data_IF_445324050263
#
_entry.id   IF_445324050263
#
_cell.length_a   1.000
_cell.length_b   1.000
_cell.length_c   1.000
_cell.angle_alpha   90.00
_cell.angle_beta   90.00
_cell.angle_gamma   90.00
#
_symmetry.space_group_name_H-M   'P 1'
#
loop_
_entity.id
_entity.type
_entity.pdbx_description
1 polymer ?
#
# COMPACT_ATOMS: atom_id res chain seq x y z
N UNK A 1 19.14 27.26 -5.06
CA UNK A 1 17.98 27.29 -5.52
C UNK A 1 16.77 26.80 -5.28
N UNK A 2 15.57 27.50 -5.36
CA UNK A 2 14.73 26.68 -5.33
C UNK A 2 14.27 25.57 -5.89
N UNK A 3 13.49 24.79 -5.15
CA UNK A 3 13.46 23.34 -5.71
C UNK A 3 11.97 23.11 -6.36
N UNK A 4 11.51 22.74 -7.43
CA UNK A 4 10.36 22.81 -7.83
C UNK A 4 10.06 21.26 -8.28
N UNK A 5 9.10 20.67 -7.43
CA UNK A 5 8.88 19.82 -7.00
C UNK A 5 7.24 19.21 -7.69
N UNK A 6 6.53 18.69 -8.74
CA UNK A 6 6.02 18.24 -9.10
C UNK A 6 5.38 17.07 -8.63
N UNK A 7 3.93 16.79 -8.10
CA UNK A 7 3.35 15.44 -7.45
C UNK A 7 1.71 15.45 -9.02
N UNK A 8 2.41 14.77 -9.42
CA UNK A 8 1.41 13.79 -10.35
C UNK A 8 0.26 13.12 -9.83
N UNK A 9 -0.82 13.01 -9.84
CA UNK A 9 -2.13 12.25 -9.20
C UNK A 9 -3.17 12.00 -10.37
N UNK A 10 -3.17 10.84 -10.51
CA UNK A 10 -4.54 10.29 -12.05
C UNK A 10 -5.84 10.39 -11.50
N UNK A 11 -6.46 10.96 -11.91
CA UNK A 11 -8.14 11.12 -11.27
C UNK A 11 -8.79 9.81 -11.37
N UNK A 12 -9.67 9.39 -10.58
CA UNK A 12 -10.17 7.78 -9.95
C UNK A 12 -10.04 7.06 -10.63
N UNK A 13 -8.49 6.67 -11.02
CA UNK A 13 -7.53 5.70 -11.35
C UNK A 13 -8.31 4.55 -11.66
N UNK A 14 -8.33 4.36 -11.31
CA UNK A 14 -9.30 2.15 -11.76
C UNK A 14 -10.86 2.47 -12.35
N UNK A 15 -11.51 3.82 -12.03
CA UNK A 15 -12.51 3.85 -12.58
C UNK A 15 -12.16 4.70 -13.81
N UNK A 16 -11.05 5.10 -14.17
CA UNK A 16 -10.88 5.49 -15.01
C UNK A 16 -10.61 4.63 -16.09
N UNK A 17 -9.38 3.84 -15.96
CA UNK A 17 -9.10 2.58 -16.51
C UNK A 17 -9.93 1.88 -17.45
N UNK A 18 -11.05 1.31 -16.26
CA UNK A 18 -12.75 0.44 -16.41
C UNK A 18 -12.93 1.02 -17.82
N UNK A 19 -13.37 2.60 -17.44
CA UNK A 19 -13.80 3.18 -18.53
C UNK A 19 -13.37 3.48 -19.93
N UNK A 20 -11.90 2.95 -19.72
CA UNK A 20 -11.09 3.28 -21.26
C UNK A 20 -11.28 1.91 -21.64
N UNK A 21 -11.52 0.40 -21.21
CA UNK A 21 -11.54 -1.13 -21.50
C UNK A 21 -12.99 -1.07 -21.93
N UNK A 22 -14.34 -0.28 -21.25
CA UNK A 22 -15.59 -0.17 -21.89
C UNK A 22 -16.26 1.20 -21.83
N UNK A 23 -15.90 1.56 -22.96
CA UNK A 23 -16.79 3.01 -23.18
C UNK A 23 -18.13 3.24 -22.54
N UNK A 24 -19.07 2.56 -22.68
CA UNK A 24 -20.32 2.25 -22.58
C UNK A 24 -20.54 2.70 -20.83
N UNK A 25 -19.23 2.18 -19.71
CA UNK A 25 -19.54 2.43 -18.59
C UNK A 25 -19.58 3.88 -18.11
N UNK A 26 -18.68 4.82 -19.03
CA UNK A 26 -18.78 6.36 -18.74
C UNK A 26 -20.17 7.22 -18.64
N UNK A 27 -21.35 6.43 -19.11
CA UNK A 27 -22.53 7.24 -19.23
C UNK A 27 -23.26 6.89 -17.44
N UNK A 28 -22.96 5.50 -16.80
CA UNK A 28 -23.47 5.59 -15.18
C UNK A 28 -22.78 5.92 -14.56
N UNK A 29 -23.25 5.84 -12.90
CA UNK A 29 -22.34 5.87 -11.84
C UNK A 29 -21.24 4.92 -11.58
N UNK A 30 -20.23 4.82 -11.70
CA UNK A 30 -19.77 3.51 -11.46
C UNK A 30 -18.64 3.22 -10.12
N UNK A 31 -18.49 2.33 -9.70
CA UNK A 31 -17.63 2.00 -8.18
C UNK A 31 -16.91 0.13 -8.85
N UNK A 32 -15.43 0.42 -8.84
CA UNK A 32 -14.46 -0.36 -9.07
C UNK A 32 -14.60 -1.32 -7.41
N UNK A 33 -15.36 -2.94 -7.24
CA UNK A 33 -15.22 -3.13 -5.75
C UNK A 33 -14.24 -4.34 -6.00
N UNK A 34 -14.22 -4.66 -5.03
CA UNK A 34 -13.88 -5.98 -4.40
C UNK A 34 -14.68 -7.39 -4.59
N UNK A 35 -14.67 -8.43 -4.31
CA UNK A 35 -15.89 -9.58 -4.35
C UNK A 35 -16.67 -9.10 -3.13
N UNK A 36 -17.80 -9.49 -2.97
CA UNK A 36 -19.05 -9.53 -2.06
C UNK A 36 -18.57 -10.90 -1.05
N UNK A 37 -18.76 -12.00 -2.41
CA UNK A 37 -18.75 -13.44 -2.14
C UNK A 37 -17.58 -13.89 -1.15
N UNK A 38 -16.71 -13.21 -1.28
CA UNK A 38 -14.65 -13.49 -0.57
C UNK A 38 -14.87 -12.79 0.60
N UNK A 39 -15.71 -11.95 0.80
CA UNK A 39 -15.68 -10.75 2.43
C UNK A 39 -14.64 -9.20 2.05
N UNK A 40 -14.98 -8.92 0.85
CA UNK A 40 -13.81 -7.61 0.53
C UNK A 40 -14.62 -6.74 -0.65
N UNK A 41 -15.99 -7.26 -0.36
CA UNK A 41 -16.59 -6.08 -1.34
C UNK A 41 -17.48 -4.74 -0.66
N UNK A 42 -16.07 -3.73 -0.94
CA UNK A 42 -15.91 -2.66 -0.56
C UNK A 42 -15.61 -1.87 -1.90
N UNK A 43 -15.81 -0.70 -2.06
CA UNK A 43 -15.43 0.23 -3.03
C UNK A 43 -13.89 0.31 -3.53
N UNK A 44 -12.89 0.41 -3.97
CA UNK A 44 -11.63 0.32 -4.24
C UNK A 44 -11.86 2.06 -4.86
N UNK A 45 -12.24 2.11 -6.19
CA UNK A 45 -12.27 3.19 -6.60
C UNK A 45 -13.68 3.64 -7.30
N UNK A 46 -13.98 4.87 -7.86
CA UNK A 46 -15.23 5.27 -7.92
C UNK A 46 -15.16 6.47 -9.09
N UNK A 47 -15.77 6.73 -9.81
CA UNK A 47 -16.14 7.93 -10.81
C UNK A 47 -16.41 9.29 -10.38
N UNK A 48 -16.53 10.30 -11.06
CA UNK A 48 -17.09 11.58 -10.67
C UNK A 48 -18.69 11.52 -10.17
N UNK A 49 -19.50 10.58 -11.11
CA UNK A 49 -21.12 10.12 -11.06
C UNK A 49 -20.62 9.82 -9.81
N UNK A 50 -20.65 8.74 -9.60
CA UNK A 50 -20.87 7.84 -8.21
C UNK A 50 -20.31 8.70 -7.40
N UNK A 51 -19.40 9.61 -6.95
CA UNK A 51 -18.74 10.69 -5.96
C UNK A 51 -19.88 11.84 -6.07
N UNK A 52 -20.80 12.39 -7.08
CA UNK A 52 -21.69 13.18 -6.93
C UNK A 52 -23.00 12.62 -5.45
N UNK A 53 -23.10 11.01 -5.54
CA UNK A 53 -23.80 10.70 -4.74
C UNK A 53 -23.41 10.69 -2.90
N UNK A 54 -21.97 11.04 -2.53
CA UNK A 54 -21.32 10.42 -1.64
C UNK A 54 -20.75 9.17 -1.15
N UNK A 55 -20.83 8.40 -2.54
CA UNK A 55 -19.87 7.28 -2.56
C UNK A 55 -18.32 7.76 -2.23
N UNK A 56 -18.22 6.74 -1.49
CA UNK A 56 -17.00 6.82 -0.61
C UNK A 56 -15.61 5.84 -1.34
N UNK A 57 -14.52 5.78 -1.27
CA UNK A 57 -13.72 4.58 -1.13
C UNK A 57 -13.59 3.95 0.17
N UNK A 58 -14.14 2.25 0.14
CA UNK A 58 -13.81 1.75 2.02
C UNK A 58 -15.53 2.03 2.14
N UNK A 59 -16.45 2.64 1.46
CA UNK A 59 -17.97 1.74 1.48
C UNK A 59 -18.26 0.06 1.40
N UNK A 60 -18.74 -0.21 1.87
CA UNK A 60 -19.28 -1.64 1.69
C UNK A 60 -19.94 -1.58 0.52
N UNK A 61 -20.16 -2.54 -0.60
CA UNK A 61 -21.09 -2.53 -1.76
C UNK A 61 -22.50 -2.30 -1.54
N UNK A 62 -22.70 -2.75 -0.21
CA UNK A 62 -23.80 -2.31 -0.08
C UNK A 62 -24.54 -0.88 0.77
N UNK A 63 -23.52 -0.26 1.24
CA UNK A 63 -23.71 0.86 1.55
C UNK A 63 -23.36 1.94 -0.19
N UNK A 64 -22.70 1.83 -0.15
CA UNK A 64 -22.51 2.49 -1.70
C UNK A 64 -24.02 2.24 -2.68
N UNK A 65 -24.42 1.08 -2.76
CA UNK A 65 -25.94 1.00 -3.71
C UNK A 65 -27.12 1.60 -3.11
N UNK A 66 -27.03 1.82 -1.40
CA UNK A 66 -28.17 2.48 -0.81
C UNK A 66 -27.88 3.84 -1.32
N UNK A 67 -26.49 4.43 -1.47
CA UNK A 67 -26.37 6.30 -1.91
C UNK A 67 -26.55 6.05 -3.02
N UNK A 68 -26.49 5.34 -3.91
CA UNK A 68 -26.68 5.46 -5.61
C UNK A 68 -27.19 4.10 -5.71
N UNK A 69 -28.36 4.70 -5.79
CA UNK A 69 -29.51 3.25 -6.67
C UNK A 69 -28.58 2.67 -7.91
N UNK A 70 -28.30 3.23 -8.84
CA UNK A 70 -28.22 3.07 -10.33
C UNK A 70 -26.56 2.75 -10.22
N UNK A 71 -26.03 2.01 -8.94
CA UNK A 71 -24.43 2.10 -9.02
C UNK A 71 -24.01 0.82 -10.17
N UNK A 72 -23.32 0.87 -10.90
CA UNK A 72 -22.81 -0.27 -11.53
C UNK A 72 -21.52 -0.60 -11.05
N UNK A 73 -21.87 -2.01 -10.33
CA UNK A 73 -20.24 -2.28 -9.64
C UNK A 73 -19.62 -3.21 -10.89
N UNK A 74 -18.48 -2.75 -10.52
CA UNK A 74 -17.18 -3.79 -11.40
C UNK A 74 -16.06 -4.20 -11.06
N UNK A 75 -15.76 -5.25 -11.19
CA UNK A 75 -14.73 -5.58 -10.79
C UNK A 75 -13.34 -5.28 -11.09
N UNK A 76 -12.25 -5.34 -10.46
CA UNK A 76 -10.45 -4.70 -10.76
C UNK A 76 -10.18 -5.83 -11.56
N UNK A 77 -9.64 -5.29 -12.52
CA UNK A 77 -8.69 -5.70 -13.82
C UNK A 77 -6.74 -4.83 -13.09
N UNK A 78 -6.47 -5.08 -12.20
CA UNK A 78 -5.29 -5.00 -11.64
C UNK A 78 -4.18 -4.85 -12.21
N UNK A 79 -4.16 -6.16 -13.30
CA UNK A 79 -2.99 -6.38 -14.56
C UNK A 79 -2.79 -4.65 -15.36
N UNK A 80 -4.41 -4.29 -15.68
CA UNK A 80 -4.26 -2.99 -16.57
C UNK A 80 -3.94 -2.06 -15.64
N UNK A 81 -4.36 -1.62 -14.80
CA UNK A 81 -4.04 -0.53 -13.46
C UNK A 81 -2.25 -0.67 -13.41
N UNK A 82 -1.48 -2.05 -13.60
CA UNK A 82 -0.28 -1.96 -13.39
C UNK A 82 0.33 -1.37 -14.68
N UNK A 83 -0.71 -1.96 -15.95
CA UNK A 83 0.10 -1.43 -16.80
C UNK A 83 0.00 0.48 -17.24
N UNK A 84 -1.29 0.38 -17.20
CA UNK A 84 -1.70 1.85 -17.37
C UNK A 84 -0.43 2.57 -15.86
N UNK A 85 -0.15 2.15 -15.41
CA UNK A 85 0.64 3.00 -13.95
C UNK A 85 2.47 2.91 -14.40
N UNK A 86 2.52 1.85 -15.32
CA UNK A 86 4.17 1.79 -15.89
C UNK A 86 4.02 2.85 -17.06
N UNK A 87 3.20 2.89 -18.14
CA UNK A 87 2.66 4.02 -18.66
C UNK A 87 2.50 5.33 -18.63
N UNK A 88 1.97 5.56 -17.26
CA UNK A 88 2.05 7.07 -17.02
C UNK A 88 3.31 7.02 -16.63
N UNK A 89 4.31 6.21 -16.06
CA UNK A 89 5.63 6.60 -15.79
C UNK A 89 6.66 7.16 -16.29
N UNK A 90 6.51 6.27 -17.62
CA UNK A 90 6.81 6.36 -19.07
C UNK A 90 6.81 8.17 -19.75
N UNK A 91 5.85 8.43 -19.18
CA UNK A 91 6.06 9.84 -19.82
C UNK A 91 6.18 10.42 -18.80
N UNK A 92 6.50 10.38 -17.03
CA UNK A 92 6.64 11.69 -16.49
C UNK A 92 8.49 11.73 -16.57
N UNK A 93 9.03 10.45 -17.06
CA UNK A 93 10.57 10.17 -17.32
C UNK A 93 11.20 10.60 -17.98
N UNK A 94 10.34 11.05 -19.28
CA UNK A 94 10.50 12.07 -19.86
C UNK A 94 11.14 13.65 -19.44
N UNK A 95 10.66 13.96 -18.92
CA UNK A 95 10.85 15.69 -18.21
C UNK A 95 11.79 15.32 -16.83
N UNK A 96 12.53 14.12 -16.30
CA UNK A 96 13.15 13.57 -15.38
C UNK A 96 13.51 12.50 -14.88
N UNK A 97 14.93 12.25 -14.33
CA UNK A 97 15.06 10.57 -14.14
C UNK A 97 15.03 10.72 -12.31
N UNK A 98 14.26 11.66 -11.83
CA UNK A 98 13.60 11.93 -10.54
C UNK A 98 12.52 12.15 -10.54
N UNK A 99 11.98 10.65 -10.65
CA UNK A 99 10.72 10.03 -10.68
C UNK A 99 10.36 9.19 -9.55
N UNK A 100 9.65 9.46 -8.25
CA UNK A 100 9.48 8.45 -7.06
C UNK A 100 7.94 8.27 -7.13
N UNK A 101 7.56 7.12 -7.34
CA UNK A 101 6.37 6.67 -6.89
C UNK A 101 5.76 6.74 -5.65
N UNK A 102 4.05 7.08 -5.48
CA UNK A 102 3.51 6.96 -4.87
C UNK A 102 2.02 6.25 -4.93
N UNK A 103 2.11 4.79 -4.64
CA UNK A 103 1.20 3.92 -5.21
C UNK A 103 1.35 3.69 -6.73
N UNK A 104 -0.06 3.37 -7.08
CA UNK A 104 0.01 3.09 -8.66
C UNK A 104 -0.52 3.79 -9.25
N UNK A 105 -1.19 5.55 -8.62
CA UNK A 105 -1.62 6.02 -9.83
C UNK A 105 -1.22 7.72 -9.52
N UNK A 106 -0.04 7.75 -7.92
CA UNK A 106 0.69 9.04 -7.23
C UNK A 106 2.31 8.83 -8.35
N UNK A 107 2.90 10.04 -8.38
CA UNK A 107 4.26 10.07 -8.65
C UNK A 107 4.88 11.67 -8.01
N UNK A 108 5.43 11.49 -7.27
CA UNK A 108 6.53 13.11 -7.48
C UNK A 108 7.82 12.84 -8.24
N UNK A 109 8.16 14.34 -9.13
CA UNK A 109 8.77 14.70 -10.02
C UNK A 109 9.58 15.72 -9.39
N UNK A 110 11.17 15.46 -9.30
CA UNK A 110 11.59 16.98 -9.01
C UNK A 110 12.28 17.30 -10.52
N UNK A 111 11.98 18.59 -10.81
CA UNK A 111 12.39 19.02 -11.72
C UNK A 111 13.53 20.14 -11.85
N UNK A 112 13.76 20.43 -10.81
CA UNK A 112 14.80 21.92 -10.43
C UNK A 112 15.74 21.81 -11.51
N UNK A 113 16.22 21.32 -12.03
CA UNK A 113 17.31 20.86 -13.10
C UNK A 113 16.82 21.06 -14.72
N UNK A 114 15.82 20.90 -15.24
CA UNK A 114 15.24 21.18 -16.04
C UNK A 114 14.47 22.10 -17.03
N UNK A 115 14.78 23.13 -16.21
CA UNK A 115 13.55 24.48 -16.44
C UNK A 115 14.04 25.27 -17.70
N UNK A 116 15.56 25.13 -17.93
CA UNK A 116 16.06 25.17 -19.04
C UNK A 116 15.70 25.16 -20.53
N UNK A 117 15.52 23.47 -20.41
CA UNK A 117 14.56 22.30 -21.40
C UNK A 117 13.47 22.63 -21.66
N UNK A 118 12.71 22.94 -20.85
CA UNK A 118 11.02 22.69 -20.56
C UNK A 118 10.50 23.45 -19.99
N UNK A 119 11.14 24.76 -19.51
CA UNK A 119 9.94 25.88 -18.88
C UNK A 119 10.25 25.88 -17.78
N UNK A 120 9.43 26.61 -17.55
CA UNK A 120 8.63 26.79 -16.03
C UNK A 120 7.65 25.18 -15.36
N UNK A 121 7.84 25.04 -14.26
CA UNK A 121 7.31 23.87 -13.37
C UNK A 121 5.80 23.93 -13.57
N UNK A 122 5.25 24.89 -13.70
CA UNK A 122 3.61 25.03 -14.01
C UNK A 122 3.35 24.47 -15.61
N UNK A 123 4.19 25.21 -17.13
CA UNK A 123 4.46 24.78 -18.06
C UNK A 123 4.36 23.19 -18.19
N UNK A 124 5.44 22.47 -17.48
CA UNK A 124 6.02 21.47 -17.01
C UNK A 124 4.11 20.49 -17.04
N UNK A 125 4.00 21.05 -16.08
CA UNK A 125 2.60 20.52 -14.89
C UNK A 125 1.51 20.19 -16.24
N UNK A 126 1.62 21.56 -16.64
CA UNK A 126 0.24 21.13 -17.96
C UNK A 126 0.61 20.68 -19.12
N UNK A 127 1.81 20.37 -19.96
CA UNK A 127 2.51 19.65 -20.45
C UNK A 127 2.67 18.14 -20.51
N UNK A 128 2.29 17.88 -19.27
CA UNK A 128 2.52 16.52 -19.07
C UNK A 128 1.00 15.84 -18.68
N UNK A 129 0.49 16.98 -18.39
CA UNK A 129 -1.60 16.42 -17.81
C UNK A 129 -1.89 16.75 -19.22
N UNK A 130 -1.79 17.22 -20.33
CA UNK A 130 -2.28 17.25 -21.91
C UNK A 130 -1.70 15.81 -22.74
N UNK A 131 -0.30 15.47 -22.02
CA UNK A 131 0.17 14.44 -22.74
C UNK A 131 -0.31 13.07 -22.04
N UNK A 132 -0.58 12.77 -20.57
CA UNK A 132 -1.60 11.75 -20.18
C UNK A 132 -2.77 11.50 -21.04
N UNK A 133 -3.63 12.67 -20.81
CA UNK A 133 -4.77 12.84 -21.31
C UNK A 133 -4.95 12.49 -22.77
N UNK A 134 -3.77 12.92 -23.98
CA UNK A 134 -4.09 12.82 -25.33
C UNK A 134 -3.34 11.01 -25.63
N UNK A 135 -1.99 10.58 -24.89
CA UNK A 135 -1.62 9.53 -25.01
C UNK A 135 -2.19 8.25 -24.12
N UNK A 136 -2.41 8.78 -23.03
CA UNK A 136 -3.31 7.53 -22.27
C UNK A 136 -4.72 7.47 -22.12
N UNK A 137 -5.62 8.46 -22.50
CA UNK A 137 -6.87 8.89 -22.06
C UNK A 137 -7.12 8.52 -20.97
N UNK A 138 -6.07 9.65 -20.04
CA UNK A 138 -6.18 9.62 -18.37
C UNK A 138 -6.20 10.74 -18.01
N UNK A 139 -7.04 11.61 -17.46
CA UNK A 139 -7.04 12.79 -16.52
C UNK A 139 -6.07 12.75 -15.12
N UNK A 140 -4.97 13.72 -15.21
CA UNK A 140 -4.51 13.61 -14.00
C UNK A 140 -4.53 15.39 -13.42
N UNK A 141 -4.52 15.24 -11.87
CA UNK A 141 -4.32 16.63 -10.90
C UNK A 141 -2.63 17.05 -10.68
N UNK A 142 -2.24 18.03 -10.89
CA UNK A 142 -0.52 18.39 -11.08
C UNK A 142 -0.57 19.55 -9.53
N UNK A 143 -0.16 19.06 -8.26
CA UNK A 143 0.42 20.03 -7.83
C UNK A 143 2.04 20.37 -7.69
N UNK A 144 2.24 21.58 -7.79
CA UNK A 144 3.91 22.30 -8.35
C UNK A 144 3.82 23.02 -7.08
N UNK A 145 5.10 22.89 -6.37
CA UNK A 145 5.49 23.11 -4.94
C UNK A 145 7.37 22.67 -5.03
N UNK A 146 7.73 23.76 -3.94
CA UNK A 146 9.35 23.80 -3.55
C UNK A 146 9.53 22.21 -2.72
N UNK A 147 8.69 21.85 -2.09
CA UNK A 147 8.50 20.60 -1.46
C UNK A 147 7.90 18.99 -1.77
N UNK A 148 7.79 18.25 -1.41
CA UNK A 148 7.28 17.15 -1.53
C UNK A 148 5.67 17.05 -1.36
N UNK A 149 5.52 17.72 0.46
CA UNK A 149 4.29 17.90 1.19
C UNK A 149 3.68 18.16 0.90
N UNK A 150 3.54 19.64 0.44
CA UNK A 150 2.78 20.78 -0.67
C UNK A 150 2.47 20.28 -2.10
N UNK A 151 3.35 20.13 -2.64
CA UNK A 151 3.18 19.56 -4.45
C UNK A 151 2.13 18.32 -3.88
N UNK A 152 1.92 17.26 -3.01
CA UNK A 152 1.16 16.34 -2.86
C UNK A 152 -0.43 16.82 -2.69
N UNK A 153 -0.14 18.36 -1.78
CA UNK A 153 -1.32 18.51 -1.17
C UNK A 153 -2.46 19.27 -2.21
N UNK A 154 -1.27 19.46 -3.28
CA UNK A 154 -2.03 20.77 -4.40
C UNK A 154 -3.16 20.18 -5.52
N UNK A 155 -2.85 18.80 -5.80
CA UNK A 155 -4.14 17.99 -6.37
C UNK A 155 -4.87 17.51 -5.94
N UNK A 156 -5.12 17.98 -4.33
CA UNK A 156 -6.29 17.88 -2.96
C UNK A 156 -7.21 18.70 -3.36
N UNK A 157 -6.38 20.24 -3.51
CA UNK A 157 -7.10 21.44 -3.83
C UNK A 157 -8.27 21.33 -4.74
N UNK A 158 -7.40 21.09 -5.97
CA UNK A 158 -8.38 21.12 -7.34
C UNK A 158 -8.57 20.15 -8.44
N UNK A 159 -9.45 19.51 -8.35
CA UNK A 159 -9.63 17.92 -9.16
C UNK A 159 -11.07 18.42 -9.69
N UNK A 160 -11.37 17.77 -10.85
CA UNK A 160 -10.21 16.98 -12.09
C UNK A 160 -9.52 17.58 -12.81
N UNK A 161 -8.39 17.22 -13.19
CA UNK A 161 -7.85 17.52 -14.84
C UNK A 161 -6.99 19.15 -14.75
N UNK A 162 -6.47 19.36 -13.91
CA UNK A 162 -5.82 21.12 -13.12
C UNK A 162 -4.47 20.68 -12.22
N UNK A 163 -4.00 22.02 -12.61
CA UNK A 163 -2.59 22.37 -12.23
C UNK A 163 -2.97 23.12 -11.05
N UNK A 164 -2.26 22.59 -9.62
CA UNK A 164 -2.21 24.13 -8.66
C UNK A 164 -1.09 24.24 -8.12
N UNK A 165 -0.27 25.45 -7.97
CA UNK A 165 0.22 26.18 -7.94
C UNK A 165 1.13 26.41 -6.42
N UNK A 166 1.27 25.88 -5.27
CA UNK A 166 2.01 26.36 -4.13
C UNK A 166 3.49 27.10 -4.01
N UNK A 167 3.26 28.36 -4.35
CA UNK A 167 4.64 29.25 -3.95
C UNK A 167 5.28 29.47 -2.59
N UNK A 168 6.57 29.31 -2.25
CA UNK A 168 7.27 29.37 -1.16
C UNK A 168 6.68 30.45 -0.58
N UNK A 169 6.68 32.00 -1.41
CA UNK A 169 6.36 32.99 -0.55
C UNK A 169 4.97 33.13 0.01
N UNK A 170 4.13 32.68 -0.71
CA UNK A 170 2.47 32.60 -0.69
C UNK A 170 1.90 31.06 0.26
N UNK A 171 2.94 30.24 0.28
CA UNK A 171 2.16 29.14 1.04
C UNK A 171 1.08 29.45 2.05
N UNK A 172 1.47 30.38 3.20
CA UNK A 172 0.51 30.36 4.30
C UNK A 172 -0.59 30.87 3.81
N UNK A 173 -1.03 31.81 3.06
CA UNK A 173 -2.27 32.29 2.64
C UNK A 173 -3.04 30.81 2.12
N UNK A 174 -2.26 30.28 1.19
CA UNK A 174 -2.93 28.88 -0.08
C UNK A 174 -3.56 27.92 1.13
N UNK A 175 -2.53 27.80 1.97
CA UNK A 175 -3.01 26.25 2.82
C UNK A 175 -3.08 26.29 4.38
N UNK A 176 -2.87 27.80 4.98
CA UNK A 176 -3.14 27.39 6.20
C UNK A 176 -4.38 27.19 6.97
N UNK A 177 -5.60 27.95 5.60
CA UNK A 177 -6.89 27.64 6.21
C UNK A 177 -7.46 26.35 6.13
N UNK A 178 -6.35 25.14 4.99
CA UNK A 178 -6.67 24.19 4.92
C UNK A 178 -7.29 23.34 6.25
N UNK A 179 -8.24 21.90 6.36
CA UNK A 179 -8.12 21.49 7.35
C UNK A 179 -6.92 20.36 7.82
N UNK A 180 -6.47 20.10 8.91
CA UNK A 180 -5.01 19.38 9.22
C UNK A 180 -4.90 18.40 8.72
N UNK A 181 -6.22 17.71 8.57
CA UNK A 181 -6.65 16.23 8.20
C UNK A 181 -5.94 16.12 6.53
N UNK A 182 -5.95 17.40 5.98
CA UNK A 182 -5.26 17.23 4.37
C UNK A 182 -4.17 16.74 4.06
N UNK A 183 -3.05 17.18 5.76
CA UNK A 183 -1.67 17.31 5.81
C UNK A 183 -1.13 15.56 5.88
N UNK A 184 -0.40 15.37 4.61
CA UNK A 184 0.10 14.37 4.38
C UNK A 184 0.94 13.76 5.92
N UNK A 185 0.21 12.81 6.43
CA UNK A 185 0.75 12.16 7.78
C UNK A 185 -0.20 11.70 8.33
N UNK A 186 -1.20 13.08 8.66
CA UNK A 186 -2.50 13.12 8.88
C UNK A 186 -3.70 12.33 8.94
N UNK A 187 -3.61 10.78 9.47
CA UNK A 187 -4.85 9.85 9.41
C UNK A 187 -6.05 10.08 10.49
N UNK A 188 -6.73 9.39 10.28
CA UNK A 188 -7.78 9.54 11.38
C UNK A 188 -7.39 9.47 13.02
N UNK A 189 -6.30 9.05 13.52
CA UNK A 189 -6.40 8.43 14.46
C UNK A 189 -5.78 10.10 15.40
N UNK A 190 -3.87 10.43 14.18
CA UNK A 190 -3.73 12.10 14.71
C UNK A 190 -5.04 12.59 14.26
N UNK A 191 -5.94 12.78 13.36
CA UNK A 191 -6.75 13.46 13.78
C UNK A 191 -7.53 13.82 14.67
N UNK A 192 -8.09 12.72 15.39
CA UNK A 192 -8.89 12.82 16.46
C UNK A 192 -8.24 13.24 17.69
N UNK A 193 -6.66 13.02 17.87
CA UNK A 193 -6.00 13.92 19.00
C UNK A 193 -5.87 15.51 18.37
N UNK A 194 -5.36 15.34 17.23
CA UNK A 194 -5.46 17.01 16.91
C UNK A 194 -6.78 17.69 17.29
N UNK A 195 -8.10 17.18 16.77
CA UNK A 195 -9.34 18.05 17.48
C UNK A 195 -9.73 18.28 18.60
N UNK A 196 -9.44 16.90 19.26
CA UNK A 196 -9.90 17.17 20.92
C UNK A 196 -8.60 18.35 21.77
N UNK A 197 -7.94 19.00 20.92
CA UNK A 197 -7.20 20.13 20.97
C UNK A 197 -7.34 21.58 20.36
N UNK A 198 -8.39 21.27 20.08
CA UNK A 198 -8.89 21.92 18.74
C UNK A 198 -7.99 22.75 17.76
N UNK A 199 -6.88 21.92 17.18
CA UNK A 199 -6.14 21.92 16.31
C UNK A 199 -6.68 21.70 15.20
N UNK A 200 -7.38 22.35 14.13
CA UNK A 200 -8.08 21.92 13.28
C UNK A 200 -7.53 21.86 11.61
N UNK A 201 -6.48 23.18 11.74
CA UNK A 201 -6.32 23.49 10.36
C UNK A 201 -5.29 23.71 10.60
N UNK A 202 -3.93 23.59 8.85
CA UNK A 202 -2.82 23.62 8.77
C UNK A 202 -2.08 24.50 9.53
N UNK A 203 -2.76 25.63 9.56
CA UNK A 203 -2.17 26.87 10.41
C UNK A 203 -2.38 26.89 12.10
N UNK A 204 -3.07 26.01 12.34
CA UNK A 204 -3.19 25.61 13.96
C UNK A 204 -1.90 24.92 14.40
N UNK A 205 -2.09 23.99 13.37
CA UNK A 205 -0.71 22.83 13.86
C UNK A 205 0.65 23.44 13.73
N UNK A 206 0.39 24.37 12.50
CA UNK A 206 1.89 25.08 12.57
C UNK A 206 2.33 25.97 13.21
N UNK A 207 1.52 26.50 14.07
CA UNK A 207 1.33 27.46 15.07
C UNK A 207 1.67 27.30 16.57
N UNK A 208 1.27 25.65 16.72
CA UNK A 208 1.10 24.93 17.98
C UNK A 208 2.61 24.64 18.04
N UNK A 209 2.79 24.98 19.96
CA UNK A 209 4.08 24.30 20.32
C UNK A 209 5.08 23.01 19.82
N UNK A 210 5.96 22.40 19.02
CA UNK A 210 6.46 21.63 18.81
C UNK A 210 6.79 20.82 19.26
N UNK A 211 6.94 21.01 21.21
CA UNK A 211 7.21 19.94 22.37
C UNK A 211 5.79 19.28 23.14
N UNK A 212 5.08 20.66 22.57
CA UNK A 212 3.48 20.00 22.75
C UNK A 212 2.88 18.75 22.32
N UNK A 213 3.10 19.06 20.46
CA UNK A 213 2.85 17.95 19.55
C UNK A 213 4.02 16.75 19.87
N UNK A 214 5.05 16.77 20.26
CA UNK A 214 5.72 15.66 20.13
C UNK A 214 5.14 14.90 21.62
N UNK A 215 4.84 15.42 23.02
CA UNK A 215 4.29 14.95 24.09
C UNK A 215 2.84 14.10 23.71
N UNK A 216 2.00 14.55 23.09
CA UNK A 216 1.12 14.21 22.46
C UNK A 216 0.75 12.94 21.29
N UNK A 217 1.84 13.43 20.47
CA UNK A 217 1.89 12.16 18.73
C UNK A 217 3.23 11.59 18.81
N UNK A 218 4.18 11.78 19.60
CA UNK A 218 5.63 11.28 19.25
C UNK A 218 6.18 12.20 18.35
N UNK A 219 7.43 11.45 17.85
CA UNK A 219 8.09 12.17 16.62
C UNK A 219 7.42 12.42 15.48
N UNK A 220 6.16 12.19 15.56
CA UNK A 220 4.79 12.35 14.15
C UNK A 220 4.66 13.76 14.64
N UNK A 221 4.25 14.04 15.58
CA UNK A 221 4.43 15.64 15.90
C UNK A 221 5.15 16.37 15.77
N UNK A 222 6.48 16.29 15.56
CA UNK A 222 7.48 17.28 15.17
C UNK A 222 7.23 17.49 13.96
N UNK A 223 7.10 15.88 12.84
CA UNK A 223 7.24 15.73 11.77
C UNK A 223 6.20 16.38 11.28
N UNK A 224 4.75 16.50 11.70
CA UNK A 224 3.58 17.24 10.86
C UNK A 224 4.24 19.04 11.47
N UNK A 225 4.54 19.53 12.49
CA UNK A 225 4.71 20.43 12.54
C UNK A 225 5.69 21.41 11.81
N UNK A 226 6.92 20.43 11.29
CA UNK A 226 7.86 20.31 9.92
C UNK A 226 7.40 20.83 8.54
N UNK A 227 6.37 20.00 8.74
CA UNK A 227 5.73 19.82 7.28
C UNK A 227 4.35 20.62 7.10
N UNK A 228 3.39 21.37 8.27
CA UNK A 228 2.97 22.79 8.12
C UNK A 228 3.73 24.22 8.29
N UNK A 229 4.44 24.02 8.63
CA UNK A 229 5.54 25.13 8.35
C UNK A 229 6.33 25.45 6.72
N UNK A 230 6.21 24.00 6.10
CA UNK A 230 7.03 23.73 4.68
C UNK A 230 8.74 23.41 5.15
N UNK A 231 8.71 22.90 5.81
CA UNK A 231 10.34 22.12 6.62
C UNK A 231 10.25 21.25 5.82
N UNK A 232 10.21 20.68 5.00
CA UNK A 232 10.25 19.81 4.42
C UNK A 232 11.53 19.10 3.31
N UNK A 233 12.81 18.58 3.85
CA UNK A 233 13.85 18.31 3.12
C UNK A 233 14.45 17.25 2.21
N UNK A 234 13.16 16.09 2.39
CA UNK A 234 13.27 15.18 1.88
C UNK A 234 13.32 15.15 0.34
N UNK A 235 14.31 14.44 -0.20
CA UNK A 235 14.73 14.58 -2.17
C UNK A 235 13.46 13.22 -2.66
N UNK A 236 13.02 13.59 -3.91
CA UNK A 236 12.48 12.52 -4.69
C UNK A 236 13.55 11.73 -4.85
N UNK A 237 12.87 10.35 -5.28
CA UNK A 237 13.99 9.79 -5.24
C UNK A 237 14.35 9.38 -6.66
N UNK A 238 15.38 8.98 -7.38
CA UNK A 238 15.56 8.64 -8.52
C UNK A 238 14.69 7.14 -9.02
N UNK A 239 14.66 7.23 -10.09
CA UNK A 239 13.51 6.02 -10.88
C UNK A 239 13.95 4.88 -10.83
N UNK A 240 15.38 4.89 -10.74
CA UNK A 240 16.12 2.73 -10.70
C UNK A 240 16.50 3.17 -8.80
N UNK A 241 15.34 3.65 -7.51
CA UNK A 241 15.51 3.12 -6.75
C UNK A 241 14.82 2.09 -6.14
N UNK A 242 15.67 1.15 -5.54
CA UNK A 242 14.72 0.60 -4.97
C UNK A 242 14.68 0.70 -3.24
N UNK A 243 13.60 0.90 -2.70
CA UNK A 243 13.63 0.63 -1.28
C UNK A 243 14.17 -0.06 -0.71
N UNK A 244 14.49 -0.79 0.29
CA UNK A 244 15.16 -2.00 1.37
C UNK A 244 13.63 -2.31 1.81
N UNK A 245 13.61 -3.97 1.20
CA UNK A 245 12.95 -4.93 1.80
C UNK A 245 13.13 -4.57 3.59
N UNK A 246 11.50 -4.91 3.81
CA UNK A 246 11.85 -4.36 5.65
C UNK A 246 11.14 -5.56 5.97
N UNK A 247 9.81 -6.00 5.60
CA UNK A 247 9.18 -7.78 5.41
C UNK A 247 8.68 -7.95 5.03
N UNK A 248 8.62 -9.48 4.74
CA UNK A 248 7.68 -10.12 3.95
C UNK A 248 6.68 -10.58 4.11
N UNK A 249 5.33 -10.38 3.64
CA UNK A 249 3.92 -11.01 4.45
C UNK A 249 2.77 -11.21 3.94
N UNK A 250 2.00 -12.20 3.93
CA UNK A 250 0.79 -12.35 3.17
C UNK A 250 -0.28 -12.41 4.00
N UNK A 251 -1.41 -12.17 4.08
CA UNK A 251 -2.63 -12.08 5.00
C UNK A 251 -3.99 -12.33 3.60
N UNK A 252 -4.73 -13.28 4.49
CA UNK A 252 -5.99 -13.93 4.11
C UNK A 252 -7.18 -13.34 4.61
N UNK A 253 -8.38 -12.71 4.03
CA UNK A 253 -9.45 -13.06 4.71
C UNK A 253 -10.21 -14.56 4.41
N UNK A 254 -10.66 -15.03 5.30
CA UNK A 254 -11.16 -16.48 4.69
C UNK A 254 -12.84 -16.14 4.59
N UNK A 255 -13.17 -17.67 3.80
CA UNK A 255 -14.80 -17.01 2.89
C UNK A 255 -15.71 -17.57 4.57
N UNK A 256 -15.40 -18.12 5.34
CA UNK A 256 -15.78 -18.48 7.00
C UNK A 256 -15.01 -18.11 7.36
N UNK A 257 -15.45 -18.33 8.96
CA UNK A 257 -14.93 -17.62 10.57
C UNK A 257 -13.98 -19.01 10.95
N UNK A 258 -12.85 -18.71 10.96
CA UNK A 258 -12.40 -20.43 11.81
C UNK A 258 -12.45 -19.76 13.10
N UNK A 259 -13.13 -21.01 13.66
CA UNK A 259 -13.08 -21.76 14.96
C UNK A 259 -12.39 -22.11 15.92
N UNK A 260 -11.44 -23.13 15.64
CA UNK A 260 -10.81 -23.70 15.49
C UNK A 260 -9.60 -24.02 15.35
N UNK A 261 -8.05 -24.13 15.90
CA UNK A 261 -7.02 -24.54 16.13
C UNK A 261 -6.57 -25.06 14.72
N UNK A 262 -7.10 -26.32 14.32
CA UNK A 262 -7.09 -27.04 13.43
C UNK A 262 -6.95 -26.55 11.97
N UNK A 263 -8.48 -25.54 12.29
CA UNK A 263 -8.52 -24.45 10.60
C UNK A 263 -7.33 -23.62 10.66
N UNK A 264 -6.81 -23.36 11.73
CA UNK A 264 -5.73 -21.93 11.83
C UNK A 264 -4.24 -22.43 10.68
N UNK A 265 -4.35 -23.78 11.17
CA UNK A 265 -2.57 -24.46 10.94
C UNK A 265 -2.39 -24.48 9.61
N UNK A 266 -3.56 -24.94 8.62
CA UNK A 266 -3.46 -24.94 7.40
C UNK A 266 -3.56 -23.25 6.29
N UNK A 267 -3.87 -22.75 7.11
CA UNK A 267 -3.80 -21.35 6.43
C UNK A 267 -2.30 -20.58 6.89
N UNK A 268 -2.03 -21.08 7.93
CA UNK A 268 -0.77 -20.63 8.18
C UNK A 268 0.01 -21.14 7.08
N UNK A 269 0.06 -22.20 6.94
CA UNK A 269 1.10 -22.98 6.04
C UNK A 269 0.78 -22.89 4.58
N UNK A 270 -0.25 -22.37 3.75
CA UNK A 270 -0.74 -22.12 2.96
C UNK A 270 0.08 -20.28 2.44
N UNK A 271 -0.13 -19.44 3.68
CA UNK A 271 0.40 -17.95 3.19
C UNK A 271 1.89 -18.19 3.66
N UNK A 272 2.80 -19.40 4.14
CA UNK A 272 3.99 -19.13 4.51
C UNK A 272 5.20 -19.17 3.17
N UNK A 273 3.94 -20.51 2.68
CA UNK A 273 4.47 -21.01 0.99
C UNK A 273 4.82 -19.69 -0.13
N UNK A 274 3.96 -18.88 0.60
CA UNK A 274 3.86 -17.55 -0.57
C UNK A 274 5.32 -16.79 0.23
N UNK A 275 5.55 -16.57 1.05
CA UNK A 275 6.38 -15.78 2.26
C UNK A 275 7.66 -16.28 1.96
N UNK A 276 8.55 -17.44 1.85
CA UNK A 276 9.42 -18.39 1.51
C UNK A 276 9.59 -18.35 0.44
N UNK A 277 8.74 -18.17 -1.08
CA UNK A 277 9.40 -18.33 -2.40
C UNK A 277 9.75 -16.55 -2.42
N UNK A 278 9.19 -15.58 -1.97
CA UNK A 278 9.01 -14.30 -2.16
C UNK A 278 10.46 -14.03 -1.11
N UNK A 279 10.99 -14.30 -0.36
CA UNK A 279 12.12 -14.67 0.56
C UNK A 279 13.16 -15.06 -0.60
N UNK A 280 13.21 -16.23 -0.99
CA UNK A 280 14.18 -16.83 -1.91
C UNK A 280 14.55 -15.97 -3.17
N UNK A 281 12.98 -15.32 -3.63
CA UNK A 281 13.63 -14.35 -5.18
C UNK A 281 14.52 -13.41 -4.84
N UNK A 282 14.08 -12.82 -3.46
CA UNK A 282 15.01 -11.80 -2.83
C UNK A 282 16.15 -11.85 -2.34
N UNK A 283 16.49 -13.36 -2.21
CA UNK A 283 17.97 -13.24 -1.46
C UNK A 283 17.44 -13.30 -0.17
N UNK A 284 16.62 -13.04 0.89
CA UNK A 284 15.99 -12.97 1.68
C UNK A 284 16.26 -13.59 2.83
N UNK A 285 16.85 -14.18 4.30
CA UNK A 285 15.88 -14.85 5.51
C UNK A 285 15.43 -14.01 6.16
N UNK A 286 14.49 -14.83 7.09
CA UNK A 286 13.89 -14.14 8.34
C UNK A 286 14.21 -14.29 9.36
N UNK A 287 14.81 -13.57 10.70
CA UNK A 287 15.39 -13.62 11.53
C UNK A 287 14.11 -13.44 12.87
N UNK A 288 12.72 -12.93 12.27
CA UNK A 288 11.72 -12.99 13.25
C UNK A 288 10.33 -13.10 12.15
N UNK A 289 8.76 -13.64 13.13
CA UNK A 289 7.77 -13.82 12.83
C UNK A 289 7.16 -12.81 13.34
N UNK A 290 5.73 -11.97 12.73
CA UNK A 290 5.24 -11.26 13.02
C UNK A 290 3.54 -12.13 12.88
N UNK A 291 2.48 -12.18 13.68
CA UNK A 291 1.02 -12.75 13.07
C UNK A 291 0.38 -11.36 13.31
N UNK A 292 -1.20 -10.95 12.41
CA UNK A 292 -1.88 -10.38 12.36
C UNK A 292 -2.95 -11.35 12.70
N UNK A 293 -3.87 -11.63 13.38
CA UNK A 293 -5.33 -12.02 13.65
C UNK A 293 -6.50 -10.77 13.78
N UNK A 294 -7.04 -11.02 13.13
CA UNK A 294 -8.80 -10.06 13.08
C UNK A 294 -9.89 -11.05 13.64
N UNK A 295 -10.57 -10.68 14.56
CA UNK A 295 -11.61 -11.67 14.59
C UNK A 295 -12.77 -11.18 13.66
N UNK A 296 -13.88 -11.51 13.77
CA UNK A 296 -15.38 -11.24 13.71
C UNK A 296 -16.07 -10.10 13.55
N UNK A 297 -15.69 -9.39 14.92
CA UNK A 297 -16.04 -8.61 15.47
C UNK A 297 -15.37 -7.19 15.15
N UNK A 298 -14.44 -7.36 14.30
CA UNK A 298 -13.15 -6.52 13.08
C UNK A 298 -12.27 -6.52 14.74
N UNK A 299 -11.87 -6.71 15.41
CA UNK A 299 -10.44 -5.88 16.41
C UNK A 299 -9.49 -7.09 15.68
N UNK A 300 -8.45 -5.94 15.76
CA UNK A 300 -7.20 -6.51 15.68
C UNK A 300 -6.27 -6.98 16.38
N UNK A 301 -5.28 -7.88 16.55
CA UNK A 301 -4.43 -8.23 17.54
C UNK A 301 -3.08 -8.66 17.03
N UNK A 302 -2.11 -7.83 17.26
CA UNK A 302 -0.63 -8.51 16.78
C UNK A 302 0.66 -8.77 17.68
N UNK A 303 1.37 -9.92 17.16
CA UNK A 303 2.41 -10.40 18.00
C UNK A 303 3.25 -11.02 17.34
N UNK A 304 4.52 -10.94 17.82
CA UNK A 304 6.10 -11.01 16.66
C UNK A 304 6.94 -11.91 17.61
N UNK A 305 7.84 -12.48 17.33
CA UNK A 305 8.63 -13.63 18.11
C UNK A 305 9.81 -13.72 17.07
N UNK A 306 11.41 -13.98 17.57
CA UNK A 306 12.25 -14.61 17.20
C UNK A 306 11.92 -15.89 16.57
N UNK A 307 12.67 -16.32 15.28
CA UNK A 307 12.94 -17.66 14.68
C UNK A 307 14.89 -17.31 15.10
N UNK A 308 14.84 -18.85 15.58
CA UNK A 308 16.15 -19.51 16.16
C UNK A 308 17.38 -19.37 15.32
N UNK A 309 17.33 -19.78 14.07
CA UNK A 309 18.01 -19.49 12.91
C UNK A 309 17.68 -18.88 11.88
N UNK A 310 18.34 -17.63 11.14
CA UNK A 310 17.42 -17.25 9.99
C UNK A 310 17.53 -18.23 8.62
N UNK A 311 15.69 -17.82 8.10
CA UNK A 311 15.49 -19.03 7.22
C UNK A 311 14.57 -18.79 6.39
N UNK A 312 14.58 -19.23 5.27
CA UNK A 312 13.83 -19.03 4.16
C UNK A 312 12.51 -19.83 4.09
N UNK A 313 12.21 -21.23 5.24
CA UNK A 313 11.95 -22.06 5.12
C UNK A 313 10.37 -22.22 5.55
N UNK A 314 9.57 -21.65 4.33
CA UNK A 314 7.80 -21.38 4.89
C UNK A 314 7.42 -22.69 6.18
N UNK A 315 7.54 -23.79 6.10
CA UNK A 315 7.31 -24.72 7.42
C UNK A 315 8.13 -24.31 8.66
N UNK A 316 9.17 -23.80 8.67
CA UNK A 316 9.73 -23.19 9.86
C UNK A 316 8.53 -21.83 10.31
N UNK A 317 8.63 -21.23 9.13
CA UNK A 317 8.07 -19.93 9.66
C UNK A 317 6.37 -19.95 10.03
N UNK A 318 5.75 -21.39 9.14
CA UNK A 318 4.77 -21.30 9.46
C UNK A 318 4.26 -22.05 11.16
N UNK A 319 5.27 -23.00 11.67
CA UNK A 319 5.55 -23.79 12.93
C UNK A 319 5.57 -22.66 14.23
N UNK A 320 6.56 -21.70 13.82
CA UNK A 320 6.95 -20.41 14.73
C UNK A 320 5.65 -19.48 14.94
N UNK A 321 4.89 -19.13 13.90
CA UNK A 321 3.72 -18.41 13.99
C UNK A 321 2.54 -19.08 14.43
N UNK A 322 2.52 -20.35 14.20
CA UNK A 322 1.34 -21.34 15.09
C UNK A 322 1.58 -21.19 16.18
N UNK A 323 2.60 -21.82 16.57
CA UNK A 323 3.35 -21.95 18.62
C UNK A 323 2.98 -20.62 19.11
N UNK A 324 3.12 -19.37 17.94
CA UNK A 324 2.99 -18.22 18.69
C UNK A 324 1.44 -17.76 19.16
N UNK A 325 0.81 -18.07 17.90
CA UNK A 325 -1.00 -17.81 18.18
C UNK A 325 -1.30 -18.40 18.93
N UNK A 326 -1.32 -19.82 19.14
CA UNK A 326 -1.70 -20.97 20.13
C UNK A 326 -1.21 -20.70 21.51
N UNK A 327 -0.22 -19.88 21.61
CA UNK A 327 0.70 -18.99 23.24
C UNK A 327 -0.70 -17.81 23.23
N UNK A 328 -0.97 -17.07 22.46
CA UNK A 328 -1.49 -15.46 22.65
C UNK A 328 -2.69 -15.51 22.58
N UNK A 329 -3.55 -16.33 21.34
CA UNK A 329 -4.65 -16.27 21.07
C UNK A 329 -5.81 -16.72 22.16
N UNK A 330 -6.72 -15.99 22.47
CA UNK A 330 -7.63 -17.05 24.05
C UNK A 330 -8.87 -17.56 22.94
N UNK A 331 -9.32 -17.80 22.05
CA UNK A 331 -10.43 -18.14 21.43
C UNK A 331 -11.81 -16.98 21.74
N UNK A 332 -11.58 -16.00 22.03
CA UNK A 332 -12.82 -15.34 22.69
C UNK A 332 -13.89 -14.69 21.47
N UNK A 333 -13.22 -14.38 20.90
CA UNK A 333 -14.41 -14.81 19.48
C UNK A 333 -13.64 -15.63 17.92
N UNK A 334 -14.26 -16.01 16.47
CA UNK A 334 -14.01 -16.70 15.75
C UNK A 334 -12.79 -15.72 15.45
N UNK A 335 -12.00 -16.54 14.10
CA UNK A 335 -11.12 -15.56 13.01
C UNK A 335 -12.22 -15.23 11.99
N UNK A 336 -11.39 -14.11 11.53
CA UNK A 336 -12.02 -13.61 10.48
C UNK A 336 -10.66 -13.40 9.32
N UNK A 337 -9.74 -12.74 9.53
CA UNK A 337 -8.33 -12.76 8.75
C UNK A 337 -7.50 -13.35 9.38
N UNK A 338 -6.21 -13.71 8.99
CA UNK A 338 -5.13 -13.66 9.44
C UNK A 338 -3.78 -13.59 8.24
N UNK A 339 -2.88 -12.50 9.10
CA UNK A 339 -1.50 -12.30 8.29
C UNK A 339 -0.62 -12.64 9.12
N UNK A 340 0.49 -13.72 8.45
CA UNK A 340 1.73 -14.06 8.85
C UNK A 340 2.73 -12.85 8.00
N UNK A 341 4.25 -12.25 8.34
CA UNK A 341 4.70 -11.31 8.06
C UNK A 341 6.53 -11.95 9.12
N UNK A 342 7.04 -12.39 8.12
CA UNK A 342 8.56 -12.39 8.18
C UNK A 342 9.37 -11.02 8.18
N UNK A 343 9.86 -11.04 9.52
CA UNK A 343 9.99 -9.76 9.77
C UNK A 343 11.32 -10.04 10.37
N UNK A 344 12.56 -9.04 10.49
CA UNK A 344 13.83 -8.83 11.00
C UNK A 344 14.56 -9.01 9.83
N UNK A 345 14.15 -8.99 8.32
CA UNK A 345 14.98 -9.78 7.46
C UNK A 345 16.57 -9.16 7.23
N UNK A 346 17.54 -10.49 6.95
CA UNK A 346 18.69 -10.63 6.76
C UNK A 346 19.10 -11.23 4.94
N UNK A 347 20.33 -10.76 4.67
CA UNK A 347 20.42 -11.58 3.23
C UNK A 347 21.20 -12.82 3.69
N UNK A 348 20.80 -13.97 2.84
CA UNK A 348 20.39 -15.49 2.58
C UNK A 348 22.07 -15.74 3.43
N UNK A 349 22.94 -15.33 2.72
CA UNK A 349 24.31 -15.12 3.01
C UNK A 349 24.78 -14.88 4.71
N UNK A 350 24.14 -14.27 5.08
CA UNK A 350 24.50 -13.90 6.70
C UNK A 350 25.04 -14.96 7.29
N UNK A 351 25.79 -14.67 8.07
CA UNK A 351 26.69 -16.11 8.92
C UNK A 351 25.93 -16.55 10.05
N UNK A 352 25.60 -18.00 10.23
CA UNK A 352 24.31 -18.39 11.26
C UNK A 352 25.24 -18.58 12.71
N UNK A 353 24.82 -18.19 13.75
CA UNK A 353 25.45 -18.33 14.82
C UNK A 353 24.91 -19.85 15.95
N UNK A 354 25.66 -21.16 15.29
CA UNK A 354 24.91 -22.36 15.78
C UNK A 354 25.04 -22.75 17.48
N UNK A 355 24.05 -22.84 18.18
CA UNK A 355 23.61 -23.11 19.84
C UNK A 355 24.41 -24.84 19.51
N UNK A 356 25.05 -25.43 20.41
CA UNK A 356 25.37 -26.98 20.52
C UNK A 356 24.00 -28.06 20.77
N UNK A 357 22.47 -26.88 21.08
CA UNK A 357 21.38 -27.74 21.27
C UNK A 357 20.50 -27.68 19.86
N UNK A 358 20.75 -26.90 18.62
CA UNK A 358 20.22 -26.17 17.20
C UNK A 358 20.82 -27.49 16.25
N UNK A 359 19.68 -28.54 15.62
CA UNK A 359 19.86 -29.24 14.26
C UNK A 359 19.79 -28.34 13.72
N UNK A 360 20.97 -27.70 13.39
CA UNK A 360 21.25 -26.90 12.13
C UNK A 360 21.25 -27.54 10.30
N UNK A 361 21.66 -29.15 10.72
CA UNK A 361 21.74 -30.08 9.55
C UNK A 361 20.52 -30.10 9.42
N UNK A 362 19.39 -30.24 10.15
CA UNK A 362 18.28 -30.90 9.73
C UNK A 362 17.39 -29.56 9.02
N UNK A 363 17.79 -28.74 9.21
CA UNK A 363 17.23 -27.28 8.94
C UNK A 363 17.55 -27.03 7.38
N UNK A 364 19.12 -26.86 7.49
CA UNK A 364 19.71 -27.36 5.98
C UNK A 364 18.88 -28.63 5.08
N UNK A 365 18.64 -29.84 5.58
CA UNK A 365 18.14 -30.58 4.71
C UNK A 365 16.53 -29.88 4.76
N UNK A 366 15.62 -29.42 5.35
CA UNK A 366 14.78 -28.89 4.80
C UNK A 366 14.74 -27.76 3.81
N UNK A 367 15.02 -26.96 4.05
CA UNK A 367 15.13 -25.85 3.01
C UNK A 367 15.65 -26.64 1.90
N UNK A 368 16.90 -27.63 1.84
CA UNK A 368 17.10 -28.56 0.13
C UNK A 368 15.83 -28.61 -0.28
N UNK A 369 15.13 -29.47 0.67
CA UNK A 369 13.97 -30.00 -0.08
C UNK A 369 13.31 -29.39 -0.24
N UNK A 370 12.29 -28.14 0.40
CA UNK A 370 11.58 -27.09 -0.08
C UNK A 370 11.99 -26.61 -1.58
N UNK A 371 14.02 -25.93 -1.61
CA UNK A 371 13.98 -25.51 -2.55
C UNK A 371 13.63 -26.94 -4.20
N UNK A 372 13.72 -28.21 -3.56
CA UNK A 372 13.60 -28.79 -4.80
C UNK A 372 12.32 -28.74 -5.06
N UNK A 373 10.66 -29.09 -4.29
CA UNK A 373 9.53 -28.55 -4.10
C UNK A 373 9.24 -27.64 -5.11
N UNK A 374 10.34 -26.54 -4.77
CA UNK A 374 10.05 -24.59 -5.43
C UNK A 374 10.00 -25.20 -7.21
N UNK A 375 11.44 -25.64 -7.48
CA UNK A 375 11.79 -25.69 -8.54
C UNK A 375 10.77 -26.94 -9.30
N UNK A 376 10.07 -27.66 -8.88
CA UNK A 376 9.36 -28.78 -9.61
C UNK A 376 7.90 -27.73 -10.07
N UNK A 377 7.48 -27.01 -8.94
CA UNK A 377 6.54 -26.10 -8.87
C UNK A 377 6.51 -25.03 -10.09
N UNK A 378 7.45 -24.44 -10.09
CA UNK A 378 8.12 -23.51 -11.13
C UNK A 378 8.25 -24.03 -12.77
N UNK A 379 8.07 -25.44 -12.67
CA UNK A 379 8.24 -26.14 -13.65
C UNK A 379 6.85 -26.62 -14.42
N UNK A 380 6.21 -27.21 -13.01
CA UNK A 380 4.69 -28.06 -13.91
C UNK A 380 3.49 -27.43 -13.17
N UNK A 381 3.74 -26.13 -12.22
CA UNK A 381 2.54 -25.51 -11.96
C UNK A 381 2.83 -25.60 -10.24
N UNK A 382 1.66 -25.02 -9.46
CA UNK A 382 1.66 -24.36 -8.22
C UNK A 382 1.29 -26.23 -7.30
N UNK A 383 0.38 -26.10 -7.99
CA UNK A 383 -0.53 -27.98 -7.19
C UNK A 383 0.20 -29.06 -8.32
N UNK A 384 1.33 -28.79 -8.81
CA UNK A 384 2.20 -30.41 -8.90
C UNK A 384 2.57 -31.18 -7.78
N UNK A 385 2.77 -30.31 -6.56
CA UNK A 385 3.22 -30.58 -5.27
C UNK A 385 2.76 -30.07 -4.06
N UNK A 386 1.40 -30.64 -3.33
CA UNK A 386 1.29 -30.06 -2.61
C UNK A 386 1.01 -30.65 -0.86
N UNK A 387 1.24 -29.80 0.34
CA UNK A 387 1.10 -30.30 1.37
C UNK A 387 -0.37 -31.07 1.88
N UNK A 388 -0.17 -32.39 1.78
CA UNK A 388 -1.67 -33.23 2.01
C UNK A 388 -2.47 -32.54 2.94
N UNK A 389 -2.48 -32.07 4.11
CA UNK A 389 -2.92 -30.76 5.16
C UNK A 389 -3.55 -29.60 4.14
N UNK A 390 -2.90 -29.49 3.07
CA UNK A 390 -3.27 -27.95 1.99
C UNK A 390 -4.48 -28.68 1.02
N UNK A 391 -5.00 -30.43 0.88
CA UNK A 391 -5.74 -30.98 -0.30
C UNK A 391 -7.14 -30.67 0.34
N UNK A 392 -7.34 -30.39 2.07
CA UNK A 392 -8.44 -29.97 2.61
C UNK A 392 -9.70 -28.68 2.39
N UNK A 393 -11.00 -28.61 2.18
CA UNK A 393 -11.53 -27.40 2.20
C UNK A 393 -10.58 -26.38 3.37
N UNK A 394 -10.02 -25.57 3.00
CA UNK A 394 -9.50 -24.55 3.66
C UNK A 394 -10.23 -23.39 4.22
N UNK A 395 -11.07 -22.89 3.62
CA UNK A 395 -12.04 -22.11 3.74
C UNK A 395 -11.58 -20.99 2.93
N UNK A 396 -10.61 -20.98 2.07
CA UNK A 396 -9.98 -19.67 1.62
C UNK A 396 -10.76 -19.56 0.06
N UNK A 397 -10.44 -17.98 -0.13
CA UNK A 397 -11.11 -17.71 -1.49
C UNK A 397 -10.23 -18.45 -2.42
N UNK A 398 -10.96 -18.69 -3.34
CA UNK A 398 -10.36 -19.28 -5.43
C UNK A 398 -9.21 -18.49 -5.00
N UNK A 399 -8.24 -19.57 -5.58
CA UNK A 399 -6.67 -18.44 -6.02
C UNK A 399 -7.03 -18.21 -7.29
N UNK A 400 -6.56 -16.55 -7.26
CA UNK A 400 -6.58 -15.72 -8.21
C UNK A 400 -5.26 -15.54 -8.39
N UNK A 401 -5.05 -15.25 -10.00
CA UNK A 401 -3.90 -14.80 -10.18
C UNK A 401 -2.84 -14.35 -9.16
N UNK A 402 -1.80 -14.47 -8.60
CA UNK A 402 -0.92 -13.48 -8.24
C UNK A 402 -0.63 -12.54 -8.52
N UNK A 403 -1.10 -11.13 -8.02
CA UNK A 403 -0.26 -9.66 -8.34
C UNK A 403 -0.04 -9.37 -7.81
N UNK A 404 1.40 -9.78 -7.78
CA UNK A 404 2.82 -9.04 -6.92
C UNK A 404 2.51 -7.58 -7.81
N UNK A 405 2.39 -6.71 -6.33
CA UNK A 405 2.65 -5.26 -7.16
C UNK A 405 3.84 -5.04 -6.61
N UNK A 406 4.82 -3.98 -7.68
CA UNK A 406 6.33 -3.58 -7.87
C UNK A 406 6.13 -3.34 -6.01
N UNK A 407 7.50 -3.42 -6.21
CA UNK A 407 8.24 -2.82 -5.29
C UNK A 407 8.06 -1.52 -5.39
N UNK A 408 7.89 -0.67 -4.43
CA UNK A 408 7.45 1.00 -4.00
C UNK A 408 6.19 0.96 -4.50
N UNK A 409 4.86 0.27 -5.21
CA UNK A 409 3.89 0.57 -5.27
C UNK A 409 2.74 0.38 -3.62
N UNK A 410 3.31 0.01 -2.45
CA UNK A 410 2.70 -0.25 -1.86
C UNK A 410 3.70 0.94 -0.56
N UNK A 411 2.44 1.80 -0.14
CA UNK A 411 2.78 2.89 0.90
C UNK A 411 2.22 2.53 1.82
#
# INVERSE_FOLDING_TARGET
>A
MLRSILHCDMNNFYASVECMLDPALKKYPIAVCGSVEERHGIVLAKNYKAKAFDVKTGDAVWQAKQKCKDLVVVPPHYEEYIKYSKLARSVYERYTDQVEPYGMDECWLDISGTESLFGSPEKVANEIRETMKFELGLTISVGVSFNKIFAKLGPDMKKPDAVTVIPKDTFKEKIWGLPAADLLGVGRATQRVLDSYCIRTIGDLANTDPEFLRRRLGKNGVVLWNYANGNDLSLVAKKDFVSPIKSVGHGITTVADLEKPEQVWPVFLELTQDIGHKLRVHGLSAEGVAIHIRDNTLNTRQWQTKIALPTQSPMIIAKTAFQLFEKRYGWNDPIRSVTVQAINLVPQDTPRQIDMFMDAAKQDKLERMEKCVEEIRRRFGKDSIRNGVLCQNLRLPPEKAEITMPTGMVG
#
